data_IF_171124373953
#
_entry.id   IF_171124373953
#
_cell.length_a   1.000
_cell.length_b   1.000
_cell.length_c   1.000
_cell.angle_alpha   90.00
_cell.angle_beta   90.00
_cell.angle_gamma   90.00
#
_symmetry.space_group_name_H-M   'P 1'
#
loop_
_entity.id
_entity.type
_entity.pdbx_description
1 polymer ?
#
# COMPACT_ATOMS: atom_id res chain seq x y z
N UNK A 1 -4.14 22.30 1.83
CA UNK A 1 -3.32 21.10 2.34
C UNK A 1 -4.04 19.75 2.80
N UNK A 2 -4.21 20.20 4.35
CA UNK A 2 -5.06 18.89 5.14
C UNK A 2 -5.79 18.22 4.62
N UNK A 3 -6.85 19.02 4.47
CA UNK A 3 -8.58 17.84 3.34
C UNK A 3 -7.62 17.28 2.12
N UNK A 4 -6.60 17.34 1.81
CA UNK A 4 -6.10 16.74 0.29
C UNK A 4 -5.66 15.19 0.52
N UNK A 5 -4.02 15.51 1.68
CA UNK A 5 -3.34 14.36 2.30
C UNK A 5 -4.67 13.43 2.95
N UNK A 6 -5.72 13.92 3.92
CA UNK A 6 -6.55 13.44 4.62
C UNK A 6 -7.45 12.37 3.70
N UNK A 7 -7.96 13.30 2.47
CA UNK A 7 -8.69 12.14 1.67
C UNK A 7 -7.50 10.96 1.04
N UNK A 8 -6.56 11.67 0.46
CA UNK A 8 -6.21 10.15 0.21
C UNK A 8 -5.40 9.18 0.94
N UNK A 9 -4.89 9.29 2.32
CA UNK A 9 -5.08 8.22 3.57
C UNK A 9 -6.42 7.43 3.48
N UNK A 10 -7.65 8.18 3.37
CA UNK A 10 -8.59 7.79 3.71
C UNK A 10 -8.69 6.37 2.49
N UNK A 11 -8.32 6.97 0.81
CA UNK A 11 -8.05 5.97 0.40
C UNK A 11 -7.57 5.03 0.11
N UNK A 12 -6.74 5.35 0.42
CA UNK A 12 -5.14 4.17 0.96
C UNK A 12 -5.52 3.22 1.91
N UNK A 13 -6.08 3.97 2.59
CA UNK A 13 -7.20 2.90 3.74
C UNK A 13 -7.90 1.58 3.29
N UNK A 14 -9.34 2.20 2.39
CA UNK A 14 -9.47 1.48 1.60
C UNK A 14 -8.53 0.20 0.79
N UNK A 15 -7.86 0.60 -0.08
CA UNK A 15 -7.05 -0.24 -0.78
C UNK A 15 -6.41 -1.24 0.23
N UNK A 16 -6.36 -0.80 0.98
CA UNK A 16 -5.04 -1.41 2.17
C UNK A 16 -6.48 -2.47 3.26
N UNK A 17 -7.51 -2.09 3.33
CA UNK A 17 -8.47 -2.94 3.54
C UNK A 17 -9.11 -4.19 3.01
N UNK A 18 -9.14 -4.04 1.70
CA UNK A 18 -8.90 -4.71 0.64
C UNK A 18 -8.82 -5.98 0.54
N UNK A 19 -7.12 -5.26 0.13
CA UNK A 19 -5.75 -6.27 0.22
C UNK A 19 -5.63 -6.95 1.14
N UNK A 20 -5.84 -6.33 2.60
CA UNK A 20 -5.67 -7.33 3.89
C UNK A 20 -7.13 -8.65 3.96
N UNK A 21 -7.97 -7.80 3.23
CA UNK A 21 -9.12 -8.90 3.80
C UNK A 21 -8.44 -9.79 2.40
N UNK A 22 -8.40 -9.59 1.21
CA UNK A 22 -7.68 -11.22 0.25
C UNK A 22 -6.91 -11.82 1.13
N UNK A 23 -6.02 -11.05 1.90
CA UNK A 23 -5.05 -11.80 1.90
C UNK A 23 -4.97 -13.03 3.82
N UNK A 24 -5.84 -12.08 4.23
CA UNK A 24 -6.58 -12.89 4.77
C UNK A 24 -7.49 -14.37 5.19
N UNK A 25 -8.26 -14.25 4.24
CA UNK A 25 -9.21 -15.52 3.95
C UNK A 25 -8.92 -16.16 2.59
N UNK A 26 -8.62 -15.38 1.34
CA UNK A 26 -8.01 -16.16 0.64
C UNK A 26 -6.45 -15.75 0.08
N UNK A 27 -5.32 -15.94 0.26
CA UNK A 27 -4.04 -15.97 0.23
C UNK A 27 -3.69 -15.99 -1.11
N UNK A 28 -4.11 -17.49 -1.17
CA UNK A 28 -3.57 -18.37 -2.89
C UNK A 28 -4.09 -17.06 -3.79
N UNK A 29 -5.18 -17.18 -3.76
CA UNK A 29 -5.73 -15.98 -4.83
C UNK A 29 -4.72 -14.90 -4.91
N UNK A 30 -4.35 -14.20 -4.12
CA UNK A 30 -3.52 -13.30 -4.30
C UNK A 30 -1.99 -13.77 -4.71
N UNK A 31 -1.80 -15.07 -3.87
CA UNK A 31 -0.19 -15.17 -4.85
C UNK A 31 -0.53 -15.41 -6.16
N UNK A 32 -1.79 -16.02 -7.18
CA UNK A 32 -2.07 -16.68 -8.22
C UNK A 32 -2.07 -15.55 -8.77
N UNK A 33 -2.58 -14.04 -8.33
CA UNK A 33 -2.43 -12.85 -9.34
C UNK A 33 -1.30 -12.36 -9.11
N UNK A 34 -0.22 -12.80 -8.15
CA UNK A 34 1.01 -11.98 -7.90
C UNK A 34 1.95 -12.71 -9.07
N UNK A 35 1.35 -13.99 -9.76
CA UNK A 35 1.81 -14.93 -10.51
C UNK A 35 3.42 -15.64 -10.33
N UNK A 36 3.06 -16.08 -9.37
CA UNK A 36 4.08 -16.14 -8.54
C UNK A 36 3.95 -18.39 -8.51
N UNK A 37 5.09 -19.04 -8.92
CA UNK A 37 4.80 -20.31 -9.50
C UNK A 37 4.66 -21.47 -8.30
N UNK A 38 3.73 -21.60 -8.26
CA UNK A 38 3.22 -22.85 -7.67
C UNK A 38 3.76 -24.20 -7.60
N UNK A 39 4.44 -24.72 -6.42
CA UNK A 39 5.51 -25.79 -6.71
C UNK A 39 4.26 -27.30 -7.33
N UNK A 40 5.62 -28.03 -7.20
CA UNK A 40 4.12 -29.35 -8.04
C UNK A 40 3.31 -29.99 -6.99
N UNK A 41 2.85 -29.31 -5.56
CA UNK A 41 2.22 -29.50 -4.52
C UNK A 41 0.91 -28.20 -4.51
N UNK A 42 1.37 -27.50 -4.95
CA UNK A 42 0.71 -25.80 -4.72
C UNK A 42 1.58 -24.89 -3.89
N UNK A 43 1.05 -23.78 -3.52
CA UNK A 43 2.09 -23.40 -2.30
C UNK A 43 2.16 -23.76 -0.86
N UNK A 44 3.38 -23.66 -0.13
CA UNK A 44 3.69 -24.07 0.53
C UNK A 44 3.31 -23.49 2.12
N UNK A 45 2.73 -24.15 2.98
CA UNK A 45 2.07 -23.78 4.13
C UNK A 45 2.77 -22.41 4.69
N UNK A 46 3.75 -22.42 5.14
CA UNK A 46 4.77 -21.36 5.25
C UNK A 46 4.47 -20.05 4.82
N UNK A 47 4.24 -19.88 3.18
CA UNK A 47 3.93 -18.81 2.58
C UNK A 47 2.48 -18.38 2.72
N UNK A 48 1.78 -19.28 2.98
CA UNK A 48 0.19 -19.08 2.93
C UNK A 48 -0.01 -18.45 4.51
N UNK A 49 0.46 -18.72 5.26
CA UNK A 49 0.85 -18.39 6.73
C UNK A 49 1.55 -16.98 6.91
N UNK A 50 2.56 -16.52 6.17
CA UNK A 50 3.30 -15.18 5.70
C UNK A 50 2.34 -14.83 5.25
N UNK A 51 1.73 -14.84 4.13
CA UNK A 51 0.64 -13.77 3.58
C UNK A 51 -0.67 -13.55 4.82
N UNK A 52 -0.94 -14.89 5.47
CA UNK A 52 -1.91 -14.29 6.46
C UNK A 52 -1.16 -13.22 7.58
N UNK A 53 -0.02 -13.10 7.93
CA UNK A 53 0.28 -12.01 8.89
C UNK A 53 0.56 -11.25 8.25
N UNK A 54 1.38 -10.84 7.28
CA UNK A 54 1.43 -9.42 6.57
C UNK A 54 -0.33 -9.31 6.37
N UNK A 55 -1.37 -9.82 5.75
CA UNK A 55 -2.70 -9.43 5.51
C UNK A 55 -3.01 -8.72 7.27
N UNK A 56 -2.80 -9.47 8.04
CA UNK A 56 -2.84 -8.70 9.56
C UNK A 56 -2.28 -7.41 9.68
N UNK A 57 -0.88 -7.20 9.41
CA UNK A 57 -0.06 -6.11 9.58
C UNK A 57 -0.56 -4.93 8.54
N UNK A 58 -1.64 -4.78 7.62
CA UNK A 58 -2.02 -4.41 6.30
C UNK A 58 -3.70 -3.83 7.03
N UNK A 59 -4.15 -4.30 7.73
CA UNK A 59 -5.31 -4.55 8.41
C UNK A 59 -5.45 -3.22 9.66
N UNK A 60 -4.00 -3.64 10.22
CA UNK A 60 -3.70 -2.43 11.31
C UNK A 60 -3.43 -1.12 10.31
N UNK A 61 -2.68 -0.99 9.45
CA UNK A 61 -2.13 -0.27 8.70
C UNK A 61 -3.78 0.88 8.10
N UNK A 62 -4.52 -0.12 7.32
CA UNK A 62 -5.99 0.43 7.51
C UNK A 62 -6.27 1.31 8.05
N UNK A 63 -6.35 1.09 9.40
CA UNK A 63 -7.33 1.37 10.75
C UNK A 63 -6.33 2.26 11.25
N UNK A 64 -5.49 2.59 11.15
CA UNK A 64 -4.61 3.61 11.54
C UNK A 64 -4.57 5.03 10.93
N UNK A 65 -4.46 5.05 9.24
CA UNK A 65 -4.65 5.80 7.97
C UNK A 65 -5.56 6.80 8.48
N UNK A 66 -6.93 5.82 8.12
CA UNK A 66 -8.03 7.07 8.57
C UNK A 66 -8.20 7.52 10.33
N UNK A 67 -7.65 7.50 11.32
CA UNK A 67 -7.48 7.91 12.58
C UNK A 67 -6.32 8.92 12.35
N UNK A 68 -5.33 8.59 11.92
CA UNK A 68 -4.61 9.61 11.46
C UNK A 68 -4.89 10.82 10.65
N UNK A 69 -5.68 10.48 9.72
CA UNK A 69 -6.44 11.49 8.53
C UNK A 69 -7.45 12.40 9.53
N UNK A 70 -8.12 11.83 10.22
CA UNK A 70 -9.12 12.52 11.43
C UNK A 70 -8.68 13.11 12.43
N UNK A 71 -7.45 12.61 12.65
CA UNK A 71 -6.97 13.66 14.30
C UNK A 71 -5.20 14.22 14.10
N UNK A 72 -4.62 14.30 13.07
CA UNK A 72 -3.39 14.62 12.77
C UNK A 72 -3.81 16.10 12.88
N UNK A 73 -2.55 17.10 13.33
CA UNK A 73 -2.22 18.39 13.09
C UNK A 73 -1.86 18.75 11.81
N UNK A 74 -1.75 19.99 11.20
CA UNK A 74 -1.44 20.27 9.81
C UNK A 74 -0.21 19.76 9.56
N UNK A 75 0.88 20.65 10.58
CA UNK A 75 2.39 19.56 10.63
C UNK A 75 2.79 18.69 10.86
N UNK A 76 1.87 17.61 11.34
CA UNK A 76 1.62 16.02 11.52
C UNK A 76 1.27 15.57 10.37
N UNK A 77 0.92 16.00 9.73
CA UNK A 77 -0.15 15.50 8.33
C UNK A 77 1.05 15.60 7.00
N UNK A 78 2.18 16.51 6.82
CA UNK A 78 2.85 17.01 6.47
C UNK A 78 3.83 15.79 6.42
N UNK A 79 4.51 15.87 7.49
CA UNK A 79 5.65 15.22 8.04
C UNK A 79 5.20 13.49 7.33
N UNK A 80 3.60 13.37 7.82
CA UNK A 80 3.44 11.84 7.37
C UNK A 80 3.24 11.92 5.77
N UNK A 81 2.92 12.35 4.87
CA UNK A 81 2.98 12.98 3.89
C UNK A 81 4.45 12.62 3.38
N UNK A 82 5.33 13.28 3.40
CA UNK A 82 6.76 12.91 3.02
C UNK A 82 6.94 11.82 3.31
N UNK A 83 6.66 11.33 4.53
CA UNK A 83 7.28 9.40 4.88
C UNK A 83 6.80 8.74 3.58
N UNK A 84 5.21 8.86 3.90
CA UNK A 84 4.48 7.94 3.23
C UNK A 84 5.01 8.52 1.35
N UNK A 85 5.61 9.27 1.21
CA UNK A 85 6.37 9.17 -0.11
C UNK A 85 7.23 8.17 -0.42
N UNK A 86 8.06 8.39 0.98
CA UNK A 86 9.61 7.25 0.62
C UNK A 86 9.16 6.05 1.02
N UNK A 87 8.42 5.76 1.38
CA UNK A 87 7.61 4.15 2.06
C UNK A 87 6.89 3.92 0.73
N UNK A 88 6.25 4.45 -0.15
CA UNK A 88 5.55 3.89 -0.72
C UNK A 88 6.79 3.71 -2.47
N UNK A 89 7.84 4.90 -2.73
CA UNK A 89 8.82 4.85 -3.82
C UNK A 89 9.36 3.25 -3.15
N UNK A 90 9.95 3.06 -2.10
CA UNK A 90 10.35 1.69 -1.65
C UNK A 90 9.71 0.41 -2.01
N UNK A 91 8.17 0.78 -1.42
CA UNK A 91 7.78 -1.00 -1.65
C UNK A 91 7.57 -0.67 -3.33
N UNK A 92 7.09 0.18 -4.22
CA UNK A 92 7.01 0.02 -5.85
C UNK A 92 8.46 -0.43 -6.17
N UNK A 93 9.73 -0.20 -5.66
CA UNK A 93 11.26 -0.13 -6.22
C UNK A 93 11.07 -1.99 -5.66
N UNK A 94 10.49 -2.23 -4.37
CA UNK A 94 11.09 -3.47 -3.90
C UNK A 94 9.85 -4.77 -4.71
N UNK A 95 8.68 -4.39 -5.11
CA UNK A 95 7.75 -4.71 -5.91
C UNK A 95 8.46 -5.34 -7.55
N UNK A 96 9.36 -4.41 -8.28
CA UNK A 96 10.09 -4.16 -9.14
C UNK A 96 11.20 -5.11 -9.64
N UNK A 97 11.91 -4.96 -7.93
CA UNK A 97 12.98 -5.62 -7.93
C UNK A 97 12.61 -7.38 -7.49
N UNK A 98 11.37 -7.45 -7.31
CA UNK A 98 10.49 -8.71 -6.69
C UNK A 98 11.09 -10.17 -7.79
N UNK A 99 11.25 -11.29 -7.65
CA UNK A 99 11.91 -12.35 -8.06
C UNK A 99 10.94 -13.03 -8.05
N UNK A 100 9.75 -12.30 -9.20
CA UNK A 100 8.31 -12.82 -9.39
C UNK A 100 8.19 -12.66 -10.89
N UNK A 101 7.79 -13.22 -11.72
CA UNK A 101 7.98 -13.32 -13.26
C UNK A 101 7.18 -11.87 -13.79
N UNK A 102 6.83 -11.32 -14.56
CA UNK A 102 6.25 -10.22 -15.09
C UNK A 102 4.34 -10.63 -15.20
N UNK A 103 3.89 -10.62 -14.73
CA UNK A 103 2.48 -11.11 -14.55
C UNK A 103 2.03 -9.55 -14.30
N UNK A 104 0.65 -9.94 -14.53
CA UNK A 104 -0.23 -8.89 -14.07
C UNK A 104 -0.37 -8.29 -13.17
N UNK A 105 -0.22 -9.29 -12.12
CA UNK A 105 -0.24 -8.18 -11.00
C UNK A 105 0.66 -7.77 -10.09
N UNK A 106 2.01 -7.78 -10.51
CA UNK A 106 3.45 -7.35 -10.36
C UNK A 106 3.44 -6.07 -10.81
N UNK A 107 2.47 -5.84 -12.40
CA UNK A 107 2.55 -4.66 -12.66
C UNK A 107 1.16 -4.09 -12.11
N UNK A 108 -0.13 -4.39 -11.46
CA UNK A 108 -0.97 -3.76 -10.65
C UNK A 108 -0.57 -3.29 -9.56
N UNK A 109 0.71 -3.74 -8.85
CA UNK A 109 1.11 -3.34 -7.57
C UNK A 109 2.23 -2.16 -8.17
N UNK A 110 2.79 -2.33 -8.80
CA UNK A 110 3.90 -1.27 -9.41
C UNK A 110 3.05 0.22 -9.69
N UNK A 111 2.69 -0.06 -10.43
CA UNK A 111 1.49 0.84 -10.86
C UNK A 111 0.58 1.35 -9.56
N UNK A 112 -0.03 0.91 -8.55
CA UNK A 112 -0.69 1.10 -7.37
C UNK A 112 0.36 1.82 -6.61
N UNK A 113 1.44 1.24 -6.01
CA UNK A 113 2.31 2.20 -5.23
C UNK A 113 2.96 3.44 -6.03
N UNK A 114 2.93 3.74 -7.45
CA UNK A 114 3.29 4.76 -8.33
C UNK A 114 2.30 5.68 -7.81
N UNK A 115 1.03 5.21 -8.13
CA UNK A 115 -0.01 6.05 -8.36
C UNK A 115 -0.23 6.70 -6.77
N UNK A 116 0.44 6.11 -5.37
CA UNK A 116 0.09 6.62 -3.99
C UNK A 116 1.42 8.00 -3.92
N UNK A 117 2.32 7.54 -5.02
CA UNK A 117 3.60 8.38 -4.38
C UNK A 117 3.12 9.90 -5.69
N UNK A 118 2.54 9.56 -6.57
CA UNK A 118 1.94 11.14 -7.64
C UNK A 118 0.59 11.80 -6.50
N UNK A 119 0.16 10.96 -5.67
CA UNK A 119 -0.81 11.38 -4.59
C UNK A 119 -0.73 11.92 -3.79
N UNK A 120 0.24 11.27 -3.18
CA UNK A 120 0.82 12.12 -2.14
C UNK A 120 2.00 12.91 -2.10
N UNK A 121 2.41 13.06 -3.56
CA UNK A 121 3.29 14.85 -3.78
C UNK A 121 2.37 15.55 -4.43
N UNK A 122 1.45 15.23 -4.65
CA UNK A 122 0.36 16.65 -5.29
C UNK A 122 -0.43 16.76 -4.30
N UNK A 123 -0.46 16.25 -2.97
CA UNK A 123 -1.42 16.39 -1.63
C UNK A 123 -0.32 17.41 -0.80
N UNK A 124 1.31 17.17 -1.25
CA UNK A 124 2.54 18.04 -0.73
C UNK A 124 2.69 19.32 -1.61
N UNK A 125 2.53 19.50 -2.45
CA UNK A 125 2.70 20.78 -3.14
C UNK A 125 1.69 21.68 -2.97
N UNK A 126 0.40 21.46 -2.74
CA UNK A 126 -0.56 22.17 -2.04
C UNK A 126 -0.10 23.80 -1.33
N UNK A 127 0.81 23.96 -1.51
CA UNK A 127 1.40 25.73 -1.47
C UNK A 127 2.65 25.71 -1.43
N UNK A 128 3.13 26.73 -2.63
CA UNK A 128 3.85 27.38 -2.76
C UNK A 128 2.93 28.55 -3.57
N UNK A 129 3.03 29.88 -2.58
CA UNK A 129 2.64 30.58 -2.86
C UNK A 129 1.51 31.75 -1.46
N UNK A 130 1.81 32.37 -0.49
CA UNK A 130 1.68 33.49 -0.54
C UNK A 130 2.50 34.34 0.33
N UNK A 131 3.93 35.19 -0.14
CA UNK A 131 4.43 36.06 0.48
C UNK A 131 3.46 37.34 1.03
#
# INVERSE_FOLDING_TARGET
MAKRLALILRLGAIVFAVSALALLITPELFLDFLDLEEGSTGYSQELIWAMRMMGACLLIASVMMPLVAAFASERALRQVGVLMVGICSLLSLLTFIAPAPWGNGKVVFALVGGLFVLAYLYGLRGRRRKY
#
